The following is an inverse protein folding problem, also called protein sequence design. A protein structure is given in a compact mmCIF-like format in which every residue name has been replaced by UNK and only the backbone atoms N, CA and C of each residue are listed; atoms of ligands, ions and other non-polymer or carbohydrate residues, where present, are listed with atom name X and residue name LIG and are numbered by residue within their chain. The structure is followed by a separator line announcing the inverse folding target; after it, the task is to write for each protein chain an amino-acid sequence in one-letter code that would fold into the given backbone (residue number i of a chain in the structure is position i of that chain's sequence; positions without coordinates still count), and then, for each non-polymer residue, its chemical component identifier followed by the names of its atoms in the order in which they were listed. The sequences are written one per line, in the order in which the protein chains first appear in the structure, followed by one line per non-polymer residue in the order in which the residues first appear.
data_IF_758864855787
#
_entry.id   IF_758864855787
#
_cell.length_a   1.000
_cell.length_b   1.000
_cell.length_c   1.000
_cell.angle_alpha   90.00
_cell.angle_beta   90.00
_cell.angle_gamma   90.00
#
_symmetry.space_group_name_H-M   'P 1'
#
loop_
_entity.id
_entity.type
_entity.pdbx_description
1 polymer ?
#
# COMPACT_ATOMS: atom_id res chain seq x y z
N UNK A 1 -10.08 6.04 -8.54
CA UNK A 1 -10.20 4.61 -8.53
C UNK A 1 -11.25 3.88 -8.71
N UNK A 2 -11.26 2.89 -9.90
CA UNK A 2 -12.59 2.06 -9.64
C UNK A 2 -13.56 1.40 -8.70
N UNK A 3 -12.57 1.20 -8.37
CA UNK A 3 -13.45 0.48 -6.82
C UNK A 3 -14.35 1.78 -6.04
N UNK A 4 -13.72 2.48 -6.05
CA UNK A 4 -14.63 3.83 -5.26
C UNK A 4 -16.15 4.13 -5.92
N UNK A 5 -15.45 4.04 -7.55
CA UNK A 5 -16.85 4.18 -8.39
C UNK A 5 -17.71 2.99 -8.63
N UNK A 6 -17.60 1.75 -8.29
CA UNK A 6 -17.95 0.53 -8.22
C UNK A 6 -19.04 0.71 -6.85
N UNK A 7 -18.59 1.28 -5.77
CA UNK A 7 -19.14 1.57 -4.57
C UNK A 7 -19.80 2.84 -4.59
N UNK A 8 -20.56 3.52 -5.29
CA UNK A 8 -21.03 4.65 -5.52
C UNK A 8 -20.79 6.12 -5.03
N UNK A 9 -19.01 5.57 -4.77
CA UNK A 9 -18.02 7.03 -4.54
C UNK A 9 -18.15 8.06 -5.39
N UNK A 10 -18.17 9.46 -5.03
CA UNK A 10 -18.16 10.52 -5.92
C UNK A 10 -17.04 10.75 -6.87
N UNK A 11 -17.17 11.33 -8.13
CA UNK A 11 -16.05 11.46 -9.20
C UNK A 11 -14.59 11.99 -8.07
N UNK A 12 -15.17 13.37 -7.09
CA UNK A 12 -14.17 13.82 -6.47
C UNK A 12 -13.12 13.12 -5.53
N UNK A 13 -14.01 12.19 -5.02
CA UNK A 13 -13.40 10.85 -4.41
C UNK A 13 -12.53 9.70 -5.01
N UNK A 14 -13.10 9.57 -6.20
CA UNK A 14 -12.07 8.85 -7.35
C UNK A 14 -10.87 9.49 -7.81
N UNK A 15 -11.03 10.96 -7.66
CA UNK A 15 -9.91 11.62 -7.97
C UNK A 15 -8.75 11.49 -6.86
N UNK A 16 -9.20 11.46 -5.75
CA UNK A 16 -8.89 11.16 -4.60
C UNK A 16 -7.91 10.10 -4.06
N UNK A 17 -8.35 9.02 -4.58
CA UNK A 17 -8.28 7.45 -4.77
C UNK A 17 -6.99 7.43 -6.20
N UNK A 18 -7.74 7.78 -7.10
CA UNK A 18 -6.10 8.01 -7.95
C UNK A 18 -4.79 8.08 -7.74
N UNK A 19 -4.93 9.32 -7.04
CA UNK A 19 -3.61 10.38 -6.26
C UNK A 19 -3.07 9.60 -4.72
N UNK A 20 -3.82 9.31 -4.35
CA UNK A 20 -3.54 8.82 -2.88
C UNK A 20 -2.00 8.31 -2.58
N UNK A 21 -1.60 7.45 -3.38
CA UNK A 21 -0.24 6.89 -3.48
C UNK A 21 0.51 7.66 -4.56
N UNK A 22 0.24 9.06 -4.56
CA UNK A 22 0.92 9.77 -5.95
C UNK A 22 3.00 10.21 -5.50
N UNK A 23 3.03 10.30 -3.96
CA UNK A 23 4.32 10.66 -3.24
C UNK A 23 4.92 9.35 -3.02
N UNK A 24 4.66 8.41 -3.48
CA UNK A 24 5.51 6.74 -3.14
C UNK A 24 6.37 7.05 -4.16
N UNK A 25 7.31 6.84 -3.56
CA UNK A 25 9.27 6.95 -4.17
C UNK A 25 9.28 5.71 -4.86
N UNK A 26 10.43 5.15 -5.30
CA UNK A 26 10.74 3.93 -5.45
C UNK A 26 10.89 2.75 -4.58
N UNK A 27 10.99 1.91 -4.97
CA UNK A 27 10.77 0.72 -4.19
C UNK A 27 10.00 0.73 -2.93
N UNK A 28 8.97 1.95 -3.38
CA UNK A 28 7.92 2.10 -1.79
C UNK A 28 8.14 2.40 -0.68
N UNK A 29 7.80 1.21 0.51
CA UNK A 29 8.25 1.47 1.70
C UNK A 29 9.60 1.25 2.23
N UNK A 30 10.43 0.90 1.02
CA UNK A 30 12.02 0.52 1.30
C UNK A 30 12.76 2.01 1.48
N UNK A 31 12.13 2.84 1.12
CA UNK A 31 12.24 4.23 1.39
C UNK A 31 12.64 4.44 3.43
N UNK A 32 11.86 4.05 4.06
CA UNK A 32 11.19 4.10 5.19
C UNK A 32 12.23 3.94 6.16
N UNK A 33 12.89 2.37 5.21
CA UNK A 33 13.86 1.52 6.06
C UNK A 33 15.59 2.50 5.96
N UNK A 34 15.69 2.82 4.97
CA UNK A 34 16.67 3.63 4.18
C UNK A 34 17.15 4.69 5.27
N UNK A 35 15.74 5.56 5.18
CA UNK A 35 15.77 6.57 6.10
C UNK A 35 16.09 6.82 7.47
N UNK A 36 15.89 5.29 7.92
CA UNK A 36 15.47 5.24 9.42
C UNK A 36 14.08 5.45 9.93
N UNK A 37 12.82 6.08 9.25
CA UNK A 37 11.73 6.63 9.56
C UNK A 37 10.88 5.67 9.58
N UNK A 38 10.57 5.23 11.17
CA UNK A 38 10.04 3.81 11.84
C UNK A 38 8.12 4.19 12.04
N UNK A 39 7.57 5.77 10.85
CA UNK A 39 6.26 5.68 11.30
C UNK A 39 5.75 4.78 9.41
N UNK A 40 6.25 4.87 9.01
CA UNK A 40 6.28 4.06 7.63
C UNK A 40 6.10 5.62 6.62
N UNK A 41 5.73 6.87 7.05
CA UNK A 41 4.63 7.69 6.45
C UNK A 41 5.29 8.80 5.72
N UNK A 42 6.68 7.78 4.90
CA UNK A 42 7.59 9.29 4.41
C UNK A 42 6.83 10.10 3.10
N UNK A 43 6.51 9.22 2.29
CA UNK A 43 5.37 9.55 1.14
C UNK A 43 4.56 10.18 1.25
N UNK A 44 4.00 10.76 2.54
CA UNK A 44 2.73 11.39 3.11
C UNK A 44 3.26 12.77 3.40
N UNK A 45 4.27 12.73 3.39
CA UNK A 45 5.19 14.30 4.29
C UNK A 45 5.39 14.97 2.82
N UNK A 46 5.68 14.16 1.52
CA UNK A 46 5.90 14.77 -0.18
C UNK A 46 4.33 14.99 -0.84
N UNK A 47 3.72 14.57 -0.16
CA UNK A 47 2.03 14.16 -0.90
C UNK A 47 1.82 15.83 -1.17
N UNK A 48 1.63 16.28 -0.54
CA UNK A 48 1.23 18.12 -0.69
C UNK A 48 2.55 18.79 -1.76
N UNK A 49 3.07 18.45 -1.65
CA UNK A 49 4.36 19.17 -2.12
C UNK A 49 4.10 18.48 -4.33
N UNK A 50 3.79 17.38 -4.11
CA UNK A 50 3.72 16.92 -5.25
C UNK A 50 2.14 17.36 -6.07
N UNK A 51 1.36 17.19 -5.53
CA UNK A 51 -0.25 17.66 -5.38
C UNK A 51 -0.44 19.27 -6.13
N UNK A 52 0.90 20.04 -5.87
CA UNK A 52 0.93 21.36 -5.91
C UNK A 52 1.39 21.72 -6.90
N UNK A 53 2.10 20.80 -7.18
CA UNK A 53 3.47 20.62 -8.51
C UNK A 53 2.16 21.49 -9.71
N UNK A 54 2.44 22.10 -10.29
CA UNK A 54 1.94 22.96 -11.62
C UNK A 54 1.27 21.28 -12.76
N UNK A 55 2.18 20.74 -13.26
CA UNK A 55 1.48 19.56 -14.32
C UNK A 55 0.60 18.48 -13.72
N UNK A 56 0.45 18.87 -12.04
CA UNK A 56 -0.48 18.21 -11.36
C UNK A 56 -1.64 19.12 -10.93
N UNK A 57 -1.50 20.45 -10.28
CA UNK A 57 -2.55 21.00 -9.82
C UNK A 57 -3.47 21.95 -10.70
N UNK A 58 -2.80 21.95 -12.23
CA UNK A 58 -3.46 22.34 -13.57
C UNK A 58 -4.29 21.89 -13.72
N UNK A 59 -4.40 20.42 -14.06
CA UNK A 59 -5.06 19.61 -14.36
C UNK A 59 -6.03 19.35 -13.49
N UNK A 60 -6.30 19.53 -12.22
CA UNK A 60 -7.10 19.42 -10.79
C UNK A 60 -7.56 20.62 -11.20
N UNK A 61 -7.14 21.74 -11.64
CA UNK A 61 -8.51 23.11 -11.81
C UNK A 61 -8.87 22.94 -12.55
N UNK A 62 -8.48 22.77 -14.04
CA UNK A 62 -8.74 22.55 -15.59
C UNK A 62 -9.95 21.62 -15.32
N UNK A 63 -10.37 20.92 -14.28
CA UNK A 63 -11.84 19.63 -13.77
C UNK A 63 -12.32 20.33 -12.68
N UNK A 64 -12.05 21.80 -12.04
CA UNK A 64 -12.59 22.41 -10.86
C UNK A 64 -12.44 21.90 -9.98
N UNK A 65 -11.30 21.42 -9.60
CA UNK A 65 -10.58 20.55 -8.25
C UNK A 65 -9.55 21.42 -7.71
N UNK A 66 -9.27 21.39 -6.54
CA UNK A 66 -8.06 22.58 -6.33
C UNK A 66 -6.94 20.83 -5.54
N UNK A 67 -5.88 21.38 -5.60
CA UNK A 67 -5.04 20.67 -4.62
C UNK A 67 -5.34 20.74 -2.93
N UNK A 68 -5.58 21.70 -2.39
CA UNK A 68 -6.06 22.27 -0.99
C UNK A 68 -7.68 21.26 -0.69
N UNK A 69 -8.24 21.26 -1.84
CA UNK A 69 -9.50 19.89 -1.51
C UNK A 69 -9.01 18.80 -1.63
N UNK A 70 -7.93 18.16 -2.13
CA UNK A 70 -7.53 16.93 -1.89
C UNK A 70 -6.68 16.33 -0.63
N UNK A 71 -6.47 17.12 -0.14
CA UNK A 71 -5.34 17.25 0.92
C UNK A 71 -6.21 17.28 2.02
N UNK A 72 -7.39 18.43 2.09
CA UNK A 72 -8.24 18.25 3.42
C UNK A 72 -9.65 17.55 3.37
N UNK A 73 -9.87 16.83 1.95
CA UNK A 73 -11.26 16.47 1.79
C UNK A 73 -11.08 14.97 2.77
N UNK A 74 -12.61 14.80 2.81
CA UNK A 74 -12.91 13.56 3.77
C UNK A 74 -13.47 12.90 2.63
N UNK A 75 -12.59 12.04 2.55
CA UNK A 75 -12.54 10.34 1.60
C UNK A 75 -13.00 8.91 2.09
N UNK A 76 -14.14 8.68 2.73
CA UNK A 76 -14.16 8.00 3.92
C UNK A 76 -14.76 6.50 3.13
N UNK A 77 -14.50 6.59 1.35
CA UNK A 77 -14.45 5.26 1.18
C UNK A 77 -12.80 4.99 0.82
N UNK A 78 -12.32 5.84 0.16
CA UNK A 78 -11.16 5.71 -0.01
C UNK A 78 -10.23 5.55 1.30
N UNK A 79 -10.64 5.61 2.11
CA UNK A 79 -9.60 5.54 3.48
C UNK A 79 -10.52 5.67 4.69
N UNK A 80 -9.99 5.15 4.90
CA UNK A 80 -10.75 5.20 7.26
C UNK A 80 -9.52 4.57 7.93
N UNK A 81 -9.78 4.88 9.44
CA UNK A 81 -8.58 3.86 10.32
C UNK A 81 -8.90 2.63 10.45
N UNK A 82 -7.64 2.08 10.96
CA UNK A 82 -8.14 0.48 11.35
C UNK A 82 -8.56 0.43 12.69
N UNK A 83 -9.46 -0.46 12.57
CA UNK A 83 -9.90 -1.80 12.07
C UNK A 83 -11.02 -1.72 10.71
N UNK A 84 -11.29 -0.64 10.14
CA UNK A 84 -12.31 -0.59 9.53
C UNK A 84 -12.40 -0.91 8.14
N UNK A 85 -12.37 -1.34 6.92
CA UNK A 85 -12.48 -1.61 6.02
C UNK A 85 -12.28 -0.05 5.06
N UNK A 86 -11.91 0.09 4.06
CA UNK A 86 -11.21 1.20 2.70
C UNK A 86 -11.12 -0.13 1.70
N UNK A 87 -11.22 1.53 0.87
CA UNK A 87 -11.18 0.86 -0.36
C UNK A 87 -10.08 0.70 -1.11
N UNK A 88 -8.82 1.64 -0.51
CA UNK A 88 -7.42 1.47 -0.59
C UNK A 88 -6.82 0.08 0.08
N UNK A 89 -7.26 -0.66 1.08
CA UNK A 89 -6.98 -1.56 1.85
C UNK A 89 -7.46 -2.74 1.57
N UNK A 90 -8.63 -2.36 0.81
CA UNK A 90 -9.26 -3.84 -0.16
C UNK A 90 -8.61 -3.97 -1.52
N UNK A 91 -8.37 -3.12 -2.38
CA UNK A 91 -7.68 -2.98 -3.22
C UNK A 91 -6.36 -3.46 -3.45
N UNK A 92 -5.38 -3.20 -2.28
CA UNK A 92 -4.11 -3.89 -2.34
C UNK A 92 -4.63 -5.20 -1.82
N UNK A 93 -5.46 -5.65 -0.74
CA UNK A 93 -5.11 -6.78 -0.24
C UNK A 93 -5.87 -8.21 -1.89
N UNK A 94 -6.81 -7.48 -2.31
CA UNK A 94 -7.01 -8.57 -3.75
C UNK A 94 -6.09 -8.37 -4.37
N UNK A 95 -5.35 -7.22 -4.99
CA UNK A 95 -4.25 -7.19 -5.82
C UNK A 95 -3.35 -7.56 -5.68
N UNK A 96 -2.54 -7.65 -4.64
CA UNK A 96 -1.43 -8.66 -4.26
C UNK A 96 -1.38 -10.12 -3.92
N UNK A 97 -2.60 -10.72 -3.15
CA UNK A 97 -2.96 -11.81 -3.01
C UNK A 97 -3.24 -12.54 -4.84
N UNK A 98 -4.13 -11.85 -5.73
CA UNK A 98 -3.91 -12.19 -6.80
C UNK A 98 -2.81 -12.15 -7.77
N UNK A 99 -1.57 -11.42 -8.00
CA UNK A 99 -0.11 -11.44 -8.26
C UNK A 99 0.46 -12.25 -7.68
N UNK A 100 0.07 -13.04 -6.17
CA UNK A 100 0.97 -13.90 -5.65
C UNK A 100 0.15 -14.98 -5.75
N UNK A 101 -0.61 -15.44 -6.48
CA UNK A 101 -1.16 -16.79 -6.90
C UNK A 101 -2.43 -17.42 -5.49
N UNK A 102 -2.50 -16.37 -4.82
CA UNK A 102 -3.38 -16.74 -3.71
C UNK A 102 -4.73 -16.52 -3.44
N UNK A 103 -4.80 -15.92 -4.36
CA UNK A 103 -6.31 -15.44 -5.23
C UNK A 103 -6.54 -15.84 -6.68
N UNK A 104 -7.53 -15.90 -7.28
CA UNK A 104 -8.16 -15.84 -8.42
C UNK A 104 -9.05 -14.58 -8.75
N UNK A 105 -9.34 -14.46 -9.99
CA UNK A 105 -10.48 -13.08 -10.36
C UNK A 105 -11.65 -14.08 -10.15
N UNK A 106 -12.36 -15.05 -9.49
CA UNK A 106 -14.06 -15.66 -9.82
C UNK A 106 -13.55 -15.62 -8.82
N UNK A 107 -13.04 -15.38 -7.53
CA UNK A 107 -12.79 -15.64 -5.69
C UNK A 107 -13.04 -14.07 -5.61
N UNK A 108 -12.14 -13.01 -6.35
CA UNK A 108 -12.15 -11.34 -6.14
C UNK A 108 -14.08 -11.11 -6.37
N UNK A 109 -14.43 -11.53 -7.60
CA UNK A 109 -15.71 -10.55 -7.71
C UNK A 109 -16.51 -11.02 -7.28
N UNK A 110 -16.83 -12.92 -6.79
CA UNK A 110 -17.77 -13.24 -5.95
C UNK A 110 -17.54 -12.30 -4.60
N UNK A 111 -16.52 -12.44 -4.46
CA UNK A 111 -16.46 -11.39 -3.18
C UNK A 111 -16.76 -10.21 -2.90
N UNK A 112 -16.58 -9.50 -3.81
CA UNK A 112 -17.30 -8.08 -4.43
C UNK A 112 -18.65 -7.91 -4.22
N UNK A 113 -19.09 -8.53 -5.07
CA UNK A 113 -20.49 -8.72 -4.81
C UNK A 113 -21.63 -9.04 -3.49
N UNK A 114 -20.31 -9.11 -2.44
CA UNK A 114 -20.78 -8.91 -0.93
C UNK A 114 -20.23 -7.45 -0.39
N UNK A 115 -19.64 -6.43 -1.37
CA UNK A 115 -19.05 -5.15 -0.26
C UNK A 115 -20.25 -4.10 -0.86
N UNK A 116 -20.49 -3.25 -0.02
CA UNK A 116 -20.97 -2.25 -0.27
C UNK A 116 -21.49 -1.16 0.50
N UNK A 117 -21.30 0.05 0.22
CA UNK A 117 -21.08 1.26 1.28
C UNK A 117 -22.51 1.27 2.07
N UNK A 118 -22.66 1.62 3.00
CA UNK A 118 -23.96 2.03 4.45
C UNK A 118 -23.71 3.05 5.11
N UNK A 119 -23.85 4.39 4.99
CA UNK A 119 -23.70 5.51 6.19
C UNK A 119 -22.10 5.54 5.72
N UNK A 120 -21.57 6.07 5.46
CA UNK A 120 -20.31 6.48 4.40
C UNK A 120 -19.24 5.30 4.72
N UNK A 121 -19.59 4.25 5.28
CA UNK A 121 -18.30 2.91 5.71
C UNK A 121 -18.74 2.03 4.28
N UNK A 122 -17.38 1.69 4.49
CA UNK A 122 -17.62 0.14 3.95
C UNK A 122 -18.03 -1.10 4.58
N UNK A 123 -19.20 -1.82 4.28
CA UNK A 123 -19.51 -3.21 5.25
C UNK A 123 -19.77 -4.13 4.35
N UNK A 124 -19.84 -5.67 4.28
CA UNK A 124 -20.01 -6.63 3.76
C UNK A 124 -21.56 -7.27 4.11
N UNK A 125 -22.07 -7.80 3.27
CA UNK A 125 -23.83 -8.16 3.43
C UNK A 125 -23.66 -9.49 4.24
N UNK A 126 -22.78 -10.41 4.57
CA UNK A 126 -22.66 -11.57 5.22
C UNK A 126 -21.56 -11.85 6.61
N UNK A 127 -21.53 -12.50 7.26
CA UNK A 127 -20.65 -13.13 8.03
C UNK A 127 -19.41 -14.02 7.36
N UNK A 128 -19.88 -14.80 6.55
CA UNK A 128 -18.85 -15.31 5.66
C UNK A 128 -18.39 -14.76 4.85
N UNK A 129 -18.53 -13.24 4.16
CA UNK A 129 -17.76 -12.36 3.96
C UNK A 129 -16.72 -11.80 4.17
N UNK A 130 -17.75 -11.43 5.89
CA UNK A 130 -16.52 -10.84 6.56
C UNK A 130 -15.26 -11.75 7.32
N UNK A 131 -15.66 -13.28 7.58
CA UNK A 131 -14.26 -14.02 8.05
C UNK A 131 -13.73 -14.33 6.74
N UNK A 132 -14.22 -14.44 5.37
CA UNK A 132 -13.19 -14.59 3.96
C UNK A 132 -12.05 -12.96 3.39
N UNK A 133 -12.56 -12.25 3.63
CA UNK A 133 -12.13 -10.88 3.92
C UNK A 133 -10.61 -10.81 5.33
N UNK A 134 -10.88 -11.06 6.21
CA UNK A 134 -10.45 -11.03 7.21
C UNK A 134 -9.03 -12.25 7.34
N UNK A 135 -9.59 -13.72 6.43
CA UNK A 135 -8.72 -14.19 6.47
C UNK A 135 -7.56 -14.07 5.57
N UNK A 136 -8.17 -13.58 4.45
CA UNK A 136 -7.10 -13.26 3.37
C UNK A 136 -6.07 -12.02 3.69
N UNK A 137 -6.80 -10.75 4.01
CA UNK A 137 -6.19 -9.81 5.00
C UNK A 137 -5.10 -10.58 6.16
N UNK A 138 -4.92 -11.49 6.61
CA UNK A 138 -4.51 -12.26 7.40
C UNK A 138 -3.08 -13.01 6.78
N UNK A 139 -3.73 -13.57 5.27
CA UNK A 139 -2.47 -14.45 4.69
C UNK A 139 -1.71 -13.24 3.94
N UNK A 140 -2.36 -12.19 3.31
CA UNK A 140 -1.34 -11.34 2.71
C UNK A 140 -0.47 -10.82 3.74
N UNK A 141 -0.21 -10.19 4.92
CA UNK A 141 -0.33 -10.22 5.77
C UNK A 141 1.55 -10.88 6.47
N UNK A 142 1.08 -12.59 6.58
CA UNK A 142 1.82 -13.49 6.74
C UNK A 142 2.68 -14.20 5.76
N UNK A 143 1.73 -14.70 4.51
CA UNK A 143 2.47 -15.43 3.79
C UNK A 143 3.46 -13.84 2.44
N UNK A 144 2.87 -13.03 2.38
CA UNK A 144 3.24 -11.98 1.67
C UNK A 144 3.96 -10.86 2.07
N UNK A 145 3.80 -9.77 3.05
CA UNK A 145 4.22 -8.91 3.36
C UNK A 145 5.66 -9.31 4.68
N UNK A 146 4.93 -10.61 5.56
CA UNK A 146 6.12 -10.91 6.42
C UNK A 146 6.41 -12.36 6.40
N UNK A 147 7.01 -12.33 4.84
CA UNK A 147 7.51 -13.69 4.35
C UNK A 147 8.91 -13.40 4.48
N UNK A 148 9.57 -13.96 4.77
CA UNK A 148 11.12 -14.12 5.21
C UNK A 148 12.18 -13.70 3.86
N UNK A 149 11.79 -13.81 3.01
CA UNK A 149 12.41 -13.59 1.22
C UNK A 149 12.29 -12.57 1.34
N UNK A 150 10.97 -11.78 1.59
CA UNK A 150 10.55 -10.05 1.15
C UNK A 150 11.35 -9.56 2.29
N UNK A 151 11.13 -9.68 3.63
CA UNK A 151 12.06 -8.77 4.78
C UNK A 151 13.27 -9.07 4.36
N UNK A 152 14.10 -10.00 3.87
CA UNK A 152 15.52 -10.06 3.99
C UNK A 152 15.71 -9.31 2.37
N UNK A 153 15.02 -9.19 1.31
CA UNK A 153 15.45 -8.66 0.19
C UNK A 153 15.16 -6.81 0.78
N UNK A 154 13.88 -7.12 1.10
CA UNK A 154 13.49 -5.36 1.48
C UNK A 154 15.02 -4.51 2.56
N UNK A 155 15.34 -5.53 3.33
CA UNK A 155 16.62 -5.08 4.25
C UNK A 155 17.50 -5.09 3.74
N UNK A 156 18.30 -5.75 2.85
CA UNK A 156 19.31 -5.92 2.33
C UNK A 156 19.51 -4.93 1.07
N UNK A 157 18.42 -4.52 0.24
CA UNK A 157 18.00 -3.22 -0.54
C UNK A 157 18.19 -2.23 0.20
N UNK A 158 17.39 -1.96 1.29
CA UNK A 158 17.55 -0.73 2.45
C UNK A 158 19.16 -0.34 2.84
N UNK A 159 19.91 -1.56 3.01
CA UNK A 159 21.42 -1.13 3.51
C UNK A 159 22.50 -0.75 2.68
N UNK A 160 21.76 -1.24 0.90
CA UNK A 160 22.63 -0.76 -0.14
C UNK A 160 22.28 0.30 -0.08
N UNK A 161 20.82 0.74 -0.06
CA UNK A 161 20.77 1.81 -1.23
C UNK A 161 21.37 2.95 0.18
N UNK A 162 21.12 3.13 1.54
CA UNK A 162 21.83 4.18 2.53
C UNK A 162 23.49 3.72 2.43
N UNK A 163 24.26 2.83 2.23
CA UNK A 163 25.08 2.84 1.50
C UNK A 163 25.61 3.67 1.21
N UNK A 164 24.89 4.08 -0.72
CA UNK A 164 24.99 4.41 -1.96
C UNK A 164 24.27 5.93 -1.12
N UNK A 165 23.91 6.32 -0.99
CA UNK A 165 23.25 7.65 -0.25
C UNK A 165 24.69 8.11 0.59
N UNK A 166 25.16 7.17 1.97
CA UNK A 166 25.91 7.58 2.45
C UNK A 166 27.48 8.34 1.74
N UNK A 167 27.65 7.63 0.44
CA UNK A 167 29.11 7.87 -0.30
C UNK A 167 28.29 8.50 -1.46
N UNK A 168 27.38 9.52 -1.48
CA UNK A 168 26.82 10.46 -2.35
C UNK A 168 26.68 9.96 -4.08
N UNK A 169 26.50 8.39 -4.13
CA UNK A 169 26.73 7.74 -5.04
C UNK A 169 24.99 8.14 -5.58
N UNK A 170 23.62 7.89 -5.05
CA UNK A 170 22.39 8.08 -5.05
C UNK A 170 22.41 9.81 -4.25
N UNK A 171 21.25 10.28 -4.68
CA UNK A 171 20.69 11.31 -4.13
C UNK A 171 19.42 11.31 -3.16
N UNK A 172 18.59 11.81 -2.31
CA UNK A 172 17.37 11.81 -2.07
C UNK A 172 16.34 11.99 -3.22
N UNK A 173 16.77 12.75 -4.07
CA UNK A 173 15.87 13.30 -5.10
C UNK A 173 15.51 11.69 -6.52
N UNK A 174 16.74 11.02 -6.29
CA UNK A 174 16.63 10.03 -7.31
C UNK A 174 15.30 9.42 -6.70
N UNK A 175 14.90 8.89 -5.80
CA UNK A 175 13.80 8.09 -5.21
C UNK A 175 12.62 8.68 -5.36
N UNK A 176 12.42 9.85 -5.82
CA UNK A 176 11.08 10.37 -6.03
C UNK A 176 11.07 9.88 -7.80
N UNK A 177 12.00 9.54 -8.60
CA UNK A 177 12.01 8.85 -10.03
C UNK A 177 11.17 7.85 -10.19
N UNK A 178 11.86 6.75 -10.32
CA UNK A 178 11.35 5.18 -9.73
C UNK A 178 12.72 4.10 -10.04
N UNK A 179 11.74 2.97 -9.71
CA UNK A 179 12.59 1.54 -9.04
C UNK A 179 13.57 1.22 -10.59
N UNK A 180 13.64 1.35 -11.60
CA UNK A 180 14.38 1.36 -12.88
C UNK A 180 15.35 2.36 -13.08
N UNK A 181 15.01 3.80 -12.48
CA UNK A 181 16.19 4.38 -12.62
C UNK A 181 16.84 4.31 -11.13
N UNK A 182 16.73 4.29 -10.44
CA UNK A 182 17.61 3.90 -9.29
C UNK A 182 18.12 2.24 -9.23
N UNK A 183 17.66 1.32 -10.07
CA UNK A 183 18.79 -0.14 -10.20
C UNK A 183 19.40 0.82 -11.10
N UNK A 184 19.50 1.31 -12.76
CA UNK A 184 20.46 1.70 -13.34
C UNK A 184 21.49 2.43 -12.96
N UNK A 185 21.26 3.30 -11.43
CA UNK A 185 22.75 3.77 -10.56
C UNK A 185 23.17 2.91 -10.08
N UNK A 186 22.48 1.83 -9.29
CA UNK A 186 23.25 0.85 -8.86
C UNK A 186 24.13 -0.20 -9.75
N UNK A 187 22.95 -0.46 -10.53
CA UNK A 187 24.15 -1.21 -11.76
C UNK A 187 25.53 -0.25 -12.48
N UNK A 188 25.78 1.01 -12.40
CA UNK A 188 26.61 1.64 -12.65
C UNK A 188 28.05 1.48 -11.98
N UNK A 189 27.76 1.03 -10.63
CA UNK A 189 29.05 0.70 -9.98
C UNK A 189 29.34 -1.13 -9.70
N UNK A 190 30.27 -1.32 -10.23
CA UNK A 190 30.73 -2.80 -9.84
C UNK A 190 30.43 -3.41 -8.68
N UNK A 191 30.76 -2.96 -7.81
CA UNK A 191 31.10 -3.26 -6.03
C UNK A 191 29.28 -3.30 -5.93
N UNK A 192 28.43 -2.07 -6.17
CA UNK A 192 26.80 -1.86 -5.78
C UNK A 192 26.05 -3.46 -6.43
N UNK A 193 26.68 -3.05 -8.21
CA UNK A 193 25.97 -4.42 -8.74
C UNK A 193 25.83 -5.57 -8.19
N UNK A 194 27.20 -5.90 -8.22
CA UNK A 194 27.69 -7.35 -7.19
C UNK A 194 26.70 -7.89 -5.99
N UNK A 195 26.10 -6.74 -4.95
CA UNK A 195 25.61 -6.57 -3.89
C UNK A 195 24.37 -6.75 -4.37
N UNK A 196 23.72 -5.79 -5.29
CA UNK A 196 22.26 -5.86 -5.89
C UNK A 196 21.78 -7.96 -6.32
N UNK A 197 23.05 -8.43 -7.46
CA UNK A 197 23.17 -9.39 -7.46
C UNK A 197 22.89 -10.48 -6.84
N UNK A 198 23.71 -10.58 -5.38
CA UNK A 198 23.20 -11.29 -4.13
C UNK A 198 21.78 -11.34 -3.68
N UNK A 199 21.28 -9.65 -3.62
CA UNK A 199 19.73 -10.17 -3.27
C UNK A 199 19.02 -10.22 -4.31
N UNK A 200 19.07 -9.93 -5.54
CA UNK A 200 18.33 -10.90 -6.22
C UNK A 200 18.54 -12.30 -6.41
N UNK A 201 19.93 -13.18 -6.30
CA UNK A 201 19.92 -14.39 -6.31
C UNK A 201 19.67 -14.96 -5.17
N UNK A 202 19.00 -14.48 -3.79
CA UNK A 202 19.46 -14.76 -2.23
C UNK A 202 20.03 -15.21 -2.02
N UNK A 203 21.63 -15.38 -2.65
CA UNK A 203 22.66 -16.06 -1.67
C UNK A 203 22.77 -16.21 -0.60
N UNK A 204 22.94 -15.26 -0.06
CA UNK A 204 23.36 -14.85 1.67
C UNK A 204 22.08 -14.93 2.29
N UNK A 205 20.69 -14.96 1.78
CA UNK A 205 19.45 -15.62 2.88
C UNK A 205 19.05 -16.29 3.36
N UNK A 206 19.45 -16.50 4.80
CA UNK A 206 19.26 -17.47 5.82
C UNK A 206 18.12 -17.27 6.47
N UNK A 207 17.07 -18.41 6.81
CA UNK A 207 15.73 -18.08 7.39
C UNK A 207 15.45 -18.52 8.45
N UNK A 208 16.77 -18.54 8.72
CA UNK A 208 16.69 -18.32 10.46
C UNK A 208 17.19 -17.23 11.01
N UNK A 209 17.73 -16.75 10.26
CA UNK A 209 18.15 -15.01 10.90
C UNK A 209 17.05 -14.19 10.80
N UNK A 210 16.73 -13.35 11.75
CA UNK A 210 15.59 -12.33 11.52
C UNK A 210 15.86 -11.18 10.76
N UNK A 211 14.92 -10.27 10.64
CA UNK A 211 15.22 -9.55 9.86
C UNK A 211 14.86 -8.20 10.86
N UNK A 212 15.60 -7.24 10.51
CA UNK A 212 15.18 -6.16 11.54
C UNK A 212 14.51 -4.93 10.92
N UNK A 213 13.44 -5.52 10.02
CA UNK A 213 12.49 -4.68 9.64
C UNK A 213 11.27 -5.03 10.87
N UNK A 214 10.58 -3.69 11.37
CA UNK A 214 9.79 -4.46 12.09
C UNK A 214 8.23 -3.77 11.51
N UNK A 215 7.26 -4.81 11.19
CA UNK A 215 6.08 -4.20 9.89
C UNK A 215 5.26 -3.76 11.55
N UNK A 216 4.29 -2.62 10.89
CA UNK A 216 3.16 -2.40 11.52
C UNK A 216 2.45 -3.28 11.74
N UNK A 217 1.80 -3.75 12.92
CA UNK A 217 0.98 -4.98 13.05
C UNK A 217 -0.72 -4.51 12.42
N UNK A 218 -0.97 -4.51 11.58
CA UNK A 218 -2.23 -4.04 10.69
C UNK A 218 -3.40 -5.25 10.92
N UNK A 219 -4.50 -5.33 11.33
CA UNK A 219 -5.63 -5.91 11.33
C UNK A 219 -7.54 -5.19 11.16
N UNK A 220 -7.91 -6.16 10.12
CA UNK A 220 -9.77 -5.78 10.42
C UNK A 220 -10.06 -6.37 10.55
N UNK A 221 -11.52 -5.72 11.40
CA UNK A 221 -12.35 -5.98 11.46
C UNK A 221 -13.75 -5.32 10.69
N UNK A 222 -13.75 -6.79 9.96
CA UNK A 222 -14.63 -6.17 8.65
C UNK A 222 -16.07 -5.68 9.58
N UNK A 223 -16.91 -4.78 9.19
CA UNK A 223 -18.66 -4.45 9.40
C UNK A 223 -19.36 -5.30 8.48
N UNK A 224 -20.20 -5.53 9.06
CA UNK A 224 -21.07 -6.71 8.49
C UNK A 224 -22.70 -5.97 8.98
N UNK A 225 -23.15 -5.51 7.79
CA UNK A 225 -24.84 -5.49 7.40
C UNK A 225 -25.90 -6.25 7.43
N UNK A 226 -26.54 -6.41 8.50
CA UNK A 226 -27.61 -7.43 8.60
C UNK A 226 -28.92 -6.82 9.21
N UNK A 227 -29.63 -7.46 8.45
CA UNK A 227 -31.26 -6.39 8.67
C UNK A 227 -31.40 -5.23 9.16
N UNK A 228 -30.33 -4.41 8.37
CA UNK A 228 -30.58 -2.74 8.77
C UNK A 228 -29.37 -2.41 9.72
N UNK A 229 -29.01 -3.29 10.40
CA UNK A 229 -27.74 -2.73 11.73
C UNK A 229 -26.52 -3.48 11.28
N UNK A 230 -25.73 -2.75 11.98
CA UNK A 230 -24.11 -2.68 11.75
C UNK A 230 -23.36 -3.43 12.89
N UNK A 231 -22.65 -4.46 12.76
CA UNK A 231 -21.85 -5.08 13.58
C UNK A 231 -20.66 -5.46 13.40
N UNK A 232 -19.46 -5.71 13.97
CA UNK A 232 -18.13 -5.60 13.63
C UNK A 232 -17.90 -7.35 13.79
N UNK A 233 -16.98 -8.02 12.93
CA UNK A 233 -17.16 -9.37 12.71
C UNK A 233 -17.08 -10.02 14.10
N UNK A 234 -16.46 -8.98 14.87
CA UNK A 234 -15.41 -9.50 16.30
C UNK A 234 -16.75 -9.69 17.47
N UNK A 235 -17.86 -8.80 17.24
CA UNK A 235 -18.88 -8.77 18.34
C UNK A 235 -20.31 -10.01 17.97
N UNK A 236 -19.82 -10.92 16.72
CA UNK A 236 -20.57 -11.74 16.59
C UNK A 236 -19.85 -13.36 16.67
N UNK A 237 -18.65 -12.91 16.73
CA UNK A 237 -17.70 -14.53 17.28
C UNK A 237 -18.36 -14.84 19.04
N UNK A 238 -19.18 -14.46 19.01
CA UNK A 238 -19.70 -15.14 20.81
C UNK A 238 -20.26 -16.34 20.22
#
# INVERSE_FOLDING_TARGET
MLLIRQLGGSEKEQVAGLLHDLSHTAFSHVIDYVLNHQEEDFHEKWFAYFLRQPEISSILEAYGYTADEMLTGSFSILEQPLPHLCADRLDYTLRDLYWAGLLTLKEIHAFLENVMVYKNRMVVTSLAAARWIKEKYMVLNQEYFQKKEHLYANQKLAELLRELLEHNFLLEDDFFQNDTHVINLIEFSLHARMKLDKIRSMSDFNPIVPSNIILKKREIDPEILEHGRVYRLSERQG
#
